data_IF_263771394569
#
_entry.id   IF_263771394569
#
_cell.length_a   1.000
_cell.length_b   1.000
_cell.length_c   1.000
_cell.angle_alpha   90.00
_cell.angle_beta   90.00
_cell.angle_gamma   90.00
#
_symmetry.space_group_name_H-M   'P 1'
#
loop_
_entity.id
_entity.type
_entity.pdbx_description
1 polymer ?
#
# COMPACT_ATOMS: atom_id res chain seq x y z
N UNK A 1 -1.97 27.22 -31.57
CA UNK A 1 -2.01 26.94 -29.81
C UNK A 1 -3.12 25.97 -30.13
N UNK A 2 -2.80 24.45 -29.89
CA UNK A 2 -3.24 23.67 -29.67
C UNK A 2 -2.93 22.78 -28.16
N UNK A 3 -4.09 22.80 -27.54
CA UNK A 3 -3.69 22.30 -26.58
C UNK A 3 -3.85 20.58 -26.30
N UNK A 4 -2.77 19.87 -25.88
CA UNK A 4 -2.55 18.36 -26.33
C UNK A 4 -3.06 17.96 -25.12
N UNK A 5 -3.92 16.75 -25.22
CA UNK A 5 -4.25 16.08 -24.30
C UNK A 5 -3.45 14.44 -23.88
N UNK A 6 -2.77 14.22 -23.37
CA UNK A 6 -1.80 13.60 -22.43
C UNK A 6 -2.75 12.63 -22.25
N UNK A 7 -2.61 11.77 -23.12
CA UNK A 7 -3.27 9.95 -22.78
C UNK A 7 -2.30 9.35 -22.39
N UNK A 8 -2.44 9.05 -21.13
CA UNK A 8 -1.62 8.38 -20.44
C UNK A 8 -2.03 6.80 -20.96
N UNK A 9 -1.60 6.06 -21.88
CA UNK A 9 -2.01 4.61 -22.38
C UNK A 9 -1.56 3.86 -21.07
N UNK A 10 -2.63 3.55 -20.50
CA UNK A 10 -2.60 2.13 -19.78
C UNK A 10 -2.42 0.71 -20.64
N UNK A 11 -1.23 0.77 -20.69
CA UNK A 11 -0.56 -0.78 -21.21
C UNK A 11 -0.77 -2.29 -19.89
N UNK A 12 -2.29 -1.91 -19.91
CA UNK A 12 -2.40 -3.60 -19.17
C UNK A 12 -2.92 -4.80 -19.99
N UNK A 13 -2.43 -5.97 -19.86
CA UNK A 13 -3.10 -7.37 -20.34
C UNK A 13 -2.75 -7.39 -21.86
N UNK A 14 -1.49 -7.97 -22.13
CA UNK A 14 -1.42 -9.14 -23.24
C UNK A 14 -0.97 -10.53 -21.93
N UNK A 15 -2.14 -11.00 -21.96
CA UNK A 15 -2.34 -12.81 -20.86
C UNK A 15 -2.16 -13.81 -21.64
N UNK A 16 -1.02 -14.23 -22.28
CA UNK A 16 -0.82 -15.60 -22.34
C UNK A 16 0.61 -16.15 -22.44
N UNK A 17 0.75 -17.91 -21.12
CA UNK A 17 1.73 -18.40 -21.40
C UNK A 17 2.86 -18.41 -21.17
N UNK A 18 3.11 -18.92 -20.38
CA UNK A 18 4.41 -19.95 -19.52
C UNK A 18 4.76 -19.64 -18.30
N UNK A 19 4.13 -20.75 -17.77
CA UNK A 19 5.02 -21.55 -16.23
C UNK A 19 4.76 -20.44 -15.27
N UNK A 20 4.70 -21.42 -14.13
CA UNK A 20 4.58 -20.67 -12.72
C UNK A 20 6.55 -19.88 -12.08
N UNK A 21 6.45 -18.87 -13.08
CA UNK A 21 7.64 -17.99 -12.63
C UNK A 21 7.18 -17.44 -11.33
N UNK A 22 8.01 -17.62 -10.12
CA UNK A 22 7.79 -16.96 -8.86
C UNK A 22 7.72 -15.49 -9.11
N UNK A 23 6.26 -15.59 -8.53
CA UNK A 23 5.36 -13.54 -8.73
C UNK A 23 6.35 -13.20 -7.22
N UNK A 24 7.68 -12.55 -7.87
CA UNK A 24 8.69 -11.60 -7.17
C UNK A 24 7.26 -10.20 -6.97
N UNK A 25 6.49 -10.30 -6.53
CA UNK A 25 5.84 -9.19 -5.87
C UNK A 25 6.48 -8.08 -6.24
N UNK A 26 6.49 -7.03 -7.09
CA UNK A 26 7.40 -5.84 -7.19
C UNK A 26 7.11 -5.13 -5.78
N UNK A 27 7.85 -4.43 -5.54
CA UNK A 27 7.80 -3.44 -4.14
C UNK A 27 6.58 -2.67 -4.23
N UNK A 28 6.46 -2.06 -5.58
CA UNK A 28 5.35 -1.47 -5.79
C UNK A 28 4.24 -1.60 -5.95
N UNK A 29 3.82 -2.64 -6.14
CA UNK A 29 2.53 -3.75 -6.14
C UNK A 29 2.66 -4.06 -4.75
N UNK A 30 3.15 -4.31 -3.61
CA UNK A 30 3.04 -4.65 -2.30
C UNK A 30 2.47 -3.50 -1.39
N UNK A 31 3.07 -1.92 -2.33
CA UNK A 31 2.63 -0.71 -1.53
C UNK A 31 1.05 -0.77 -1.78
N UNK A 32 0.83 -1.09 -3.12
CA UNK A 32 -0.43 -0.89 -3.50
C UNK A 32 -1.66 -1.63 -2.59
N UNK A 33 -1.08 -3.21 -2.25
CA UNK A 33 -1.94 -3.78 -1.10
C UNK A 33 -1.97 -3.39 0.16
N UNK A 34 -0.80 -2.75 0.45
CA UNK A 34 -0.73 -2.01 2.42
C UNK A 34 -1.70 -1.28 1.86
N UNK A 35 -1.46 -0.10 1.11
CA UNK A 35 -2.48 1.05 0.94
C UNK A 35 -3.81 0.46 1.13
N UNK A 36 -4.55 -0.35 0.14
CA UNK A 36 -5.37 -0.96 -0.08
C UNK A 36 -5.86 -1.32 1.14
N UNK A 37 -5.29 -2.35 1.88
CA UNK A 37 -5.80 -2.35 3.15
C UNK A 37 -5.79 -1.65 4.73
N UNK A 38 -5.38 -0.49 4.10
CA UNK A 38 -5.84 0.73 4.90
C UNK A 38 -6.96 1.41 4.33
N UNK A 39 -7.11 1.32 3.43
CA UNK A 39 -8.11 1.99 2.59
C UNK A 39 -9.22 1.59 3.02
N UNK A 40 -9.26 0.14 2.93
CA UNK A 40 -10.36 -0.96 3.52
C UNK A 40 -10.50 -0.46 4.78
N UNK A 41 -10.21 -0.48 5.96
CA UNK A 41 -10.49 -0.38 7.53
C UNK A 41 -10.56 1.13 7.69
N UNK A 42 -10.36 2.11 6.70
CA UNK A 42 -10.80 3.18 7.06
C UNK A 42 -12.26 3.78 6.19
N UNK A 43 -12.40 2.69 5.34
CA UNK A 43 -14.12 3.06 4.84
C UNK A 43 -15.10 2.21 5.22
N UNK A 44 -14.58 1.11 6.54
CA UNK A 44 -15.54 0.30 7.26
C UNK A 44 -15.93 1.02 8.38
N UNK A 45 -14.86 1.82 8.61
CA UNK A 45 -15.37 2.87 9.86
C UNK A 45 -15.54 4.16 9.62
N UNK A 46 -16.62 4.23 7.96
CA UNK A 46 -17.15 5.32 7.57
C UNK A 46 -16.23 6.74 7.76
N UNK A 47 -15.31 7.16 8.02
CA UNK A 47 -13.79 8.00 7.70
C UNK A 47 -13.89 8.34 6.55
N UNK A 48 -13.83 9.97 6.59
CA UNK A 48 -13.82 10.78 4.93
C UNK A 48 -13.19 9.93 4.02
N UNK A 49 -13.28 10.09 2.70
CA UNK A 49 -12.68 9.72 1.37
C UNK A 49 -11.41 10.77 1.34
N UNK A 50 -11.85 11.62 1.34
CA UNK A 50 -11.09 13.07 0.94
C UNK A 50 -10.22 12.83 1.97
N UNK A 51 -10.05 12.79 2.85
CA UNK A 51 -8.98 12.61 4.54
C UNK A 51 -8.22 11.58 4.23
N UNK A 52 -8.78 10.52 3.34
CA UNK A 52 -7.65 8.95 2.96
C UNK A 52 -6.75 9.30 1.96
N UNK A 53 -7.12 10.46 0.80
CA UNK A 53 -6.27 10.66 0.09
C UNK A 53 -5.37 11.23 0.26
N UNK A 54 -5.62 12.08 1.44
CA UNK A 54 -4.15 13.09 1.51
C UNK A 54 -3.36 12.07 2.28
N UNK A 55 -3.84 11.66 3.23
CA UNK A 55 -2.94 10.10 3.67
C UNK A 55 -2.17 8.97 2.70
N UNK A 56 -2.92 8.48 1.83
CA UNK A 56 -2.66 8.22 0.66
C UNK A 56 -1.30 8.52 -0.13
N UNK A 57 -1.94 10.45 -0.94
CA UNK A 57 -0.60 10.35 -1.43
C UNK A 57 0.88 10.42 -0.75
N UNK A 58 0.64 11.10 0.52
CA UNK A 58 1.75 11.35 1.25
C UNK A 58 2.55 9.82 1.53
N UNK A 59 1.90 9.09 2.26
CA UNK A 59 2.41 7.95 2.83
C UNK A 59 3.16 6.83 1.68
N UNK A 60 2.40 6.82 0.42
CA UNK A 60 2.58 5.95 -1.08
C UNK A 60 4.27 6.85 -1.29
N UNK A 61 4.56 7.97 -0.79
CA UNK A 61 5.74 8.57 -1.75
C UNK A 61 7.01 8.42 -0.49
N UNK A 62 6.64 8.59 0.95
CA UNK A 62 7.62 7.92 1.54
C UNK A 62 7.79 6.51 1.60
N UNK A 63 7.13 5.47 1.09
CA UNK A 63 6.73 4.16 1.37
C UNK A 63 7.85 3.52 -0.31
N UNK A 64 7.37 4.34 -1.44
CA UNK A 64 8.63 4.51 -2.73
C UNK A 64 9.68 4.54 -2.21
N UNK A 65 10.20 5.91 -1.35
CA UNK A 65 11.59 6.08 -1.25
C UNK A 65 12.38 5.15 -0.48
N UNK A 66 11.74 4.78 0.46
CA UNK A 66 12.18 3.74 1.50
C UNK A 66 12.38 2.22 0.79
N UNK A 67 11.45 1.93 0.00
CA UNK A 67 11.64 0.32 -0.69
C UNK A 67 12.66 0.53 -1.69
N UNK A 68 13.02 1.93 -2.74
CA UNK A 68 13.90 1.66 -3.28
C UNK A 68 15.26 0.93 -3.37
N UNK A 69 15.68 0.90 -1.76
CA UNK A 69 16.79 0.37 -1.14
C UNK A 69 16.68 -0.86 -0.76
N UNK A 70 15.57 -1.76 -1.33
CA UNK A 70 15.38 -3.26 -0.75
C UNK A 70 15.82 -3.70 -2.27
N UNK A 71 16.55 -4.95 -2.05
CA UNK A 71 17.07 -5.86 -3.29
C UNK A 71 15.74 -6.86 -3.32
N UNK A 72 15.23 -7.12 -4.76
CA UNK A 72 14.36 -8.21 -5.21
C UNK A 72 13.95 -8.99 -4.60
N UNK A 73 14.79 -10.05 -4.17
CA UNK A 73 15.56 -11.42 -3.57
C UNK A 73 14.71 -11.22 -2.58
N UNK A 74 14.18 -10.33 -1.31
CA UNK A 74 13.67 -11.05 0.18
C UNK A 74 12.01 -10.44 -0.64
N UNK A 75 11.27 -11.09 -1.76
CA UNK A 75 9.99 -10.95 -1.99
C UNK A 75 9.29 -11.31 -1.03
N UNK A 76 9.26 -12.21 -0.12
CA UNK A 76 8.74 -13.65 0.45
C UNK A 76 7.53 -12.57 1.89
N UNK A 77 8.67 -12.08 2.47
CA UNK A 77 7.89 -10.45 3.68
C UNK A 77 7.90 -8.82 2.91
N UNK A 78 8.31 -8.45 1.42
CA UNK A 78 7.84 -7.78 0.85
C UNK A 78 6.15 -6.58 1.24
N UNK A 79 5.12 -7.82 1.35
CA UNK A 79 3.74 -6.77 1.97
C UNK A 79 4.03 -6.38 3.23
N UNK A 80 5.03 -7.15 4.58
CA UNK A 80 4.68 -7.05 5.68
C UNK A 80 6.01 -5.24 5.60
N UNK A 81 7.05 -6.15 5.23
CA UNK A 81 8.14 -4.79 4.79
C UNK A 81 7.71 -3.48 4.21
N UNK A 82 7.13 -3.43 3.33
CA UNK A 82 5.83 -2.03 2.68
C UNK A 82 5.08 -1.65 3.95
N UNK A 83 4.44 -2.09 4.97
CA UNK A 83 3.85 -2.07 5.80
C UNK A 83 4.59 -1.54 6.94
N UNK A 84 5.36 -1.97 6.99
CA UNK A 84 6.33 -1.70 8.47
C UNK A 84 6.87 -0.26 7.93
N UNK A 85 7.33 0.23 7.03
CA UNK A 85 7.54 1.43 6.18
C UNK A 85 6.25 2.36 6.44
N UNK A 86 5.42 1.71 6.20
CA UNK A 86 3.86 2.87 5.79
C UNK A 86 3.23 3.13 7.25
N UNK A 87 3.43 2.00 7.89
CA UNK A 87 2.61 2.18 9.34
C UNK A 87 3.15 3.80 9.96
N UNK A 88 4.15 3.71 10.32
CA UNK A 88 5.19 5.02 11.19
C UNK A 88 4.68 6.47 10.26
N UNK A 89 4.70 6.02 8.94
CA UNK A 89 4.40 7.52 8.31
C UNK A 89 2.17 7.68 8.20
N UNK A 90 1.51 6.77 8.27
CA UNK A 90 0.43 6.83 9.39
C UNK A 90 0.33 7.05 10.34
N UNK A 91 0.71 6.61 11.17
CA UNK A 91 0.29 7.01 12.83
C UNK A 91 1.00 8.59 12.79
N UNK A 92 1.84 9.21 12.18
CA UNK A 92 2.07 10.65 12.12
C UNK A 92 1.35 11.29 11.85
N UNK A 93 0.69 10.98 10.01
CA UNK A 93 -0.08 12.03 9.55
C UNK A 93 -1.30 12.07 10.31
N UNK A 94 -1.96 11.21 10.71
CA UNK A 94 -2.90 10.74 11.37
C UNK A 94 -3.17 11.83 12.78
N UNK A 95 -1.68 11.92 13.73
CA UNK A 95 -1.60 12.42 14.89
C UNK A 95 -1.44 14.00 13.86
N UNK A 96 -0.57 14.10 12.93
CA UNK A 96 -1.08 15.94 12.72
C UNK A 96 -1.86 16.57 11.94
N UNK A 97 -3.02 15.56 11.52
CA UNK A 97 -4.40 15.66 11.38
C UNK A 97 -5.36 16.06 12.42
N UNK A 98 -4.47 16.08 13.99
CA UNK A 98 -5.32 16.05 14.92
C UNK A 98 -6.45 14.73 15.15
N UNK A 99 -6.20 13.72 14.92
CA UNK A 99 -6.95 12.07 15.07
C UNK A 99 -6.85 11.87 16.78
N UNK A 100 -8.23 11.32 17.39
CA UNK A 100 -7.49 11.10 18.82
C UNK A 100 -6.66 9.66 18.79
N UNK A 101 -5.88 9.64 20.12
CA UNK A 101 -4.60 8.53 20.21
C UNK A 101 -5.26 7.56 20.09
N UNK A 102 -6.27 6.80 20.57
CA UNK A 102 -7.26 5.87 20.22
C UNK A 102 -7.61 5.26 19.07
N UNK A 103 -7.89 6.52 18.01
CA UNK A 103 -8.41 6.31 16.36
C UNK A 103 -7.00 5.59 16.21
N UNK A 104 -5.85 6.31 16.54
CA UNK A 104 -5.31 6.03 15.59
C UNK A 104 -4.62 4.49 15.80
N UNK A 105 -4.26 4.08 17.02
CA UNK A 105 -4.10 2.59 17.54
C UNK A 105 -4.94 1.88 17.18
N UNK A 106 -6.32 1.77 17.29
CA UNK A 106 -7.56 0.94 16.83
C UNK A 106 -7.20 0.82 15.48
N UNK A 107 -7.17 2.01 14.35
CA UNK A 107 -6.67 2.07 12.59
C UNK A 107 -5.97 1.09 12.70
N UNK A 108 -4.39 1.42 13.28
CA UNK A 108 -3.23 0.67 12.84
C UNK A 108 -3.23 -0.78 13.35
N UNK A 109 -3.90 -1.14 14.57
CA UNK A 109 -4.17 -2.51 14.89
C UNK A 109 -5.06 -3.41 13.98
N UNK A 110 -5.99 -2.63 13.21
CA UNK A 110 -6.69 -3.14 12.77
C UNK A 110 -6.19 -3.69 10.99
N UNK A 111 -4.90 -2.60 10.77
CA UNK A 111 -4.94 -2.91 9.46
C UNK A 111 -3.26 -4.04 9.67
N UNK A 112 -2.85 -3.79 10.87
CA UNK A 112 -1.58 -4.94 10.94
C UNK A 112 -2.45 -6.16 10.73
N UNK A 113 -3.55 -6.16 11.55
CA UNK A 113 -4.09 -7.66 11.40
C UNK A 113 -4.62 -8.28 10.07
N UNK A 114 -5.26 -6.89 9.03
CA UNK A 114 -5.82 -7.07 8.02
C UNK A 114 -4.23 -7.75 7.18
N UNK A 115 -3.39 -6.49 6.92
CA UNK A 115 -1.91 -7.07 6.39
C UNK A 115 -1.47 -8.36 6.56
N UNK A 116 -1.49 -8.83 7.66
CA UNK A 116 -1.32 -10.43 8.17
C UNK A 116 -1.98 -11.45 7.27
N UNK A 117 -3.76 -11.40 7.21
CA UNK A 117 -4.25 -12.42 6.50
C UNK A 117 -3.95 -12.27 5.28
N UNK A 118 -3.58 -10.74 4.78
CA UNK A 118 -3.26 -10.82 3.14
C UNK A 118 -2.32 -11.43 3.12
N UNK A 119 -1.23 -11.85 4.05
CA UNK A 119 -0.16 -12.61 4.09
C UNK A 119 -0.03 -13.84 4.13
N UNK A 120 -0.70 -14.55 4.65
CA UNK A 120 -1.23 -15.79 4.34
C UNK A 120 -1.99 -16.16 3.65
N UNK A 121 -2.54 -15.50 2.69
CA UNK A 121 -3.25 -15.77 1.40
C UNK A 121 -2.21 -15.81 0.14
N UNK A 122 -1.29 -15.70 0.28
CA UNK A 122 -0.04 -15.11 -0.70
C UNK A 122 0.77 -16.88 -0.82
N UNK A 123 1.09 -17.64 -1.90
CA UNK A 123 0.90 -18.60 -2.44
C UNK A 123 2.74 -19.17 -1.78
N UNK A 124 2.84 -19.55 -0.53
CA UNK A 124 4.26 -19.66 -0.32
C UNK A 124 5.12 -20.83 -1.10
N UNK A 125 6.44 -20.21 -1.14
CA UNK A 125 7.59 -20.95 -1.85
C UNK A 125 7.58 -22.26 -2.06
#
# INVERSE_FOLDING_TARGET
MSDDPMIYQHGYYDAQERRPARLYARPAEMIALATGAFGHVWSTRKHSNTLLRVLHMNAVEEAHELLKRLDEREAWDALLVAWEKLRPAYERLMREHGFLAETVADVLEETDARVERLRGQMPTP
#
